data_IF_431939829141
#
_entry.id   IF_431939829141
#
_cell.length_a   1.000
_cell.length_b   1.000
_cell.length_c   1.000
_cell.angle_alpha   90.00
_cell.angle_beta   90.00
_cell.angle_gamma   90.00
#
_symmetry.space_group_name_H-M   'P 1'
#
loop_
_entity.id
_entity.type
_entity.pdbx_description
1 polymer ?
#
# COMPACT_ATOMS: atom_id res chain seq x y z
N UNK A 1 -25.18 30.43 -27.71
CA UNK A 1 -23.82 30.67 -27.55
C UNK A 1 -23.26 30.19 -26.35
N UNK A 2 -22.46 29.21 -26.25
CA UNK A 2 -21.50 28.67 -25.18
C UNK A 2 -20.51 29.16 -24.25
N UNK A 3 -21.18 29.21 -23.24
CA UNK A 3 -20.73 29.47 -21.38
C UNK A 3 -18.92 29.71 -21.78
N UNK A 4 -18.41 30.94 -21.19
CA UNK A 4 -17.07 31.03 -20.60
C UNK A 4 -16.98 30.06 -19.61
N UNK A 5 -15.34 29.25 -20.46
CA UNK A 5 -14.84 28.16 -19.79
C UNK A 5 -13.56 29.21 -18.38
N UNK A 6 -14.07 28.74 -16.97
CA UNK A 6 -12.91 29.10 -16.09
C UNK A 6 -12.38 27.90 -15.99
N UNK A 7 -10.92 28.58 -16.62
CA UNK A 7 -9.55 28.06 -16.22
C UNK A 7 -8.88 27.81 -14.75
N UNK A 8 -9.74 27.76 -13.53
CA UNK A 8 -8.99 27.59 -12.93
C UNK A 8 -7.59 26.81 -12.68
N UNK A 9 -6.61 27.65 -12.44
CA UNK A 9 -5.20 27.12 -12.66
C UNK A 9 -5.13 26.63 -11.17
N UNK A 10 -5.55 25.07 -11.43
CA UNK A 10 -4.55 24.20 -10.11
C UNK A 10 -3.55 24.42 -9.77
N UNK A 11 -3.52 24.86 -7.96
CA UNK A 11 -2.41 25.33 -8.03
C UNK A 11 -1.66 24.00 -7.92
N UNK A 12 -0.32 23.43 -7.73
CA UNK A 12 0.37 22.30 -8.09
C UNK A 12 0.36 21.48 -6.86
N UNK A 13 -0.32 20.35 -6.84
CA UNK A 13 -0.64 19.28 -5.89
C UNK A 13 0.55 19.51 -4.73
N UNK A 14 -0.18 19.98 -3.67
CA UNK A 14 1.35 20.25 -2.72
C UNK A 14 2.14 19.20 -2.40
N UNK A 15 3.21 19.05 -2.67
CA UNK A 15 4.41 17.75 -2.45
C UNK A 15 4.72 17.53 -1.13
N UNK A 16 3.87 16.31 -0.91
CA UNK A 16 3.46 15.97 0.32
C UNK A 16 5.00 15.71 0.86
N UNK A 17 5.05 16.77 1.96
CA UNK A 17 6.96 16.50 2.62
C UNK A 17 6.97 15.71 3.85
N UNK A 18 6.44 15.00 4.22
CA UNK A 18 6.80 13.85 5.11
C UNK A 18 7.60 12.88 5.13
N UNK A 19 8.12 12.61 6.55
CA UNK A 19 8.80 11.37 6.83
C UNK A 19 8.54 10.54 6.39
N UNK A 20 7.58 9.64 6.40
CA UNK A 20 6.65 8.79 6.05
C UNK A 20 7.17 8.69 4.34
N UNK A 21 6.66 9.50 3.42
CA UNK A 21 7.28 9.83 2.12
C UNK A 21 8.51 9.19 2.18
N UNK A 22 9.55 9.80 2.89
CA UNK A 22 10.95 9.66 2.03
C UNK A 22 11.17 8.29 2.38
N UNK A 23 10.95 7.46 3.33
CA UNK A 23 10.79 6.16 3.69
C UNK A 23 10.18 5.31 2.58
N UNK A 24 8.73 6.25 1.92
CA UNK A 24 8.53 5.19 1.21
C UNK A 24 9.61 5.42 -0.37
N UNK A 25 10.43 6.29 -0.47
CA UNK A 25 11.09 6.36 -1.70
C UNK A 25 11.86 5.53 -1.29
N UNK A 26 13.30 5.24 0.26
CA UNK A 26 13.55 4.65 0.15
C UNK A 26 13.91 2.80 0.89
N UNK A 27 12.44 2.26 0.45
CA UNK A 27 11.85 1.25 1.19
C UNK A 27 12.24 0.27 0.57
N UNK A 28 12.57 0.14 -0.99
CA UNK A 28 13.15 -0.86 -1.65
C UNK A 28 14.44 -2.11 -1.26
N UNK A 29 15.90 -0.95 -0.40
CA UNK A 29 16.77 -1.68 0.00
C UNK A 29 17.36 -2.37 1.20
N UNK A 30 15.22 -1.99 2.14
CA UNK A 30 16.11 -2.96 3.74
C UNK A 30 15.63 -4.22 3.78
N UNK A 31 16.59 -5.00 4.64
CA UNK A 31 16.07 -5.75 4.68
C UNK A 31 14.34 -6.32 5.32
N UNK A 32 13.89 -7.51 5.48
CA UNK A 32 13.25 -8.22 6.84
C UNK A 32 13.34 -7.50 7.68
N UNK A 33 12.55 -7.41 8.54
CA UNK A 33 12.81 -6.91 10.06
C UNK A 33 11.65 -7.88 10.74
N UNK A 34 12.12 -8.19 12.24
CA UNK A 34 11.03 -8.96 12.94
C UNK A 34 10.28 -8.29 12.88
N UNK A 35 9.29 -7.84 12.48
CA UNK A 35 7.72 -6.99 12.47
C UNK A 35 7.06 -7.61 13.48
N UNK A 36 5.93 -7.13 13.94
CA UNK A 36 4.91 -8.02 14.32
C UNK A 36 3.62 -8.23 13.73
N UNK A 37 2.92 -8.98 13.67
CA UNK A 37 1.34 -9.68 12.90
C UNK A 37 0.81 -8.73 13.18
N UNK A 38 -0.54 -8.32 12.32
CA UNK A 38 -1.32 -7.18 12.45
C UNK A 38 -3.15 -8.30 11.77
N UNK A 39 -3.43 -8.60 13.25
CA UNK A 39 -4.42 -8.88 13.44
C UNK A 39 -5.72 -8.37 12.81
N UNK A 40 -6.68 -8.79 11.92
CA UNK A 40 -8.06 -8.34 11.39
C UNK A 40 -8.39 -9.64 10.08
N UNK A 41 -9.98 -9.10 9.75
CA UNK A 41 -10.61 -10.13 8.85
C UNK A 41 -10.28 -10.24 7.40
N UNK A 42 -10.00 -11.32 7.46
CA UNK A 42 -9.60 -11.82 6.00
C UNK A 42 -10.42 -11.35 4.73
N UNK A 43 -9.90 -10.68 3.75
CA UNK A 43 -10.72 -10.15 2.39
C UNK A 43 -11.24 -11.59 1.95
N UNK A 44 -12.88 -11.09 1.75
CA UNK A 44 -13.53 -12.11 0.86
C UNK A 44 -12.88 -11.81 -0.79
N UNK A 45 -12.39 -12.88 -1.55
CA UNK A 45 -11.45 -12.61 -2.67
C UNK A 45 -11.58 -13.75 -3.42
N UNK A 46 -12.36 -13.41 -5.20
CA UNK A 46 -12.47 -14.31 -6.13
C UNK A 46 -11.47 -14.70 -7.03
N UNK A 47 -10.40 -15.52 -6.98
CA UNK A 47 -9.44 -15.60 -7.41
C UNK A 47 -9.07 -15.40 -8.77
N UNK A 48 -9.93 -15.28 -9.82
CA UNK A 48 -9.95 -16.23 -11.04
C UNK A 48 -9.43 -15.10 -11.58
N UNK A 49 -9.42 -13.85 -11.68
CA UNK A 49 -8.50 -12.94 -12.28
C UNK A 49 -7.91 -11.38 -11.19
N UNK A 50 -6.84 -11.82 -10.98
CA UNK A 50 -6.01 -10.54 -10.04
C UNK A 50 -5.24 -9.70 -11.01
N UNK A 51 -5.17 -8.82 -11.44
CA UNK A 51 -3.80 -8.27 -11.76
C UNK A 51 -2.22 -8.31 -11.01
N UNK A 52 -1.34 -8.55 -11.56
CA UNK A 52 0.11 -8.69 -11.14
C UNK A 52 0.11 -7.54 -9.54
N UNK A 53 -0.44 -6.20 -9.46
CA UNK A 53 -0.54 -5.26 -8.22
C UNK A 53 -1.50 -5.86 -7.42
N UNK A 54 -2.33 -6.44 -7.81
CA UNK A 54 -3.71 -6.84 -7.01
C UNK A 54 -3.40 -8.33 -5.93
N UNK A 55 -2.27 -8.92 -7.29
CA UNK A 55 -1.95 -10.43 -6.28
C UNK A 55 -1.01 -9.65 -5.35
N UNK A 56 0.00 -8.60 -5.61
CA UNK A 56 1.17 -8.39 -4.60
C UNK A 56 0.26 -7.70 -3.06
N UNK A 57 -0.48 -7.03 -3.68
CA UNK A 57 -1.78 -6.72 -2.34
C UNK A 57 -2.03 -7.55 -1.23
N UNK A 58 -2.66 -8.64 -2.13
CA UNK A 58 -3.07 -9.91 -1.19
C UNK A 58 -1.58 -10.54 -0.51
N UNK A 59 -0.53 -10.89 -1.19
CA UNK A 59 0.58 -11.47 -0.66
C UNK A 59 0.95 -10.41 0.23
N UNK A 60 1.21 -9.50 0.09
CA UNK A 60 1.78 -8.78 1.43
C UNK A 60 0.74 -8.14 2.65
N UNK A 61 -0.47 -8.54 2.31
CA UNK A 61 -1.64 -8.34 3.61
C UNK A 61 -1.60 -9.20 4.32
N UNK A 62 -1.36 -11.00 3.75
CA UNK A 62 -1.11 -12.03 4.06
C UNK A 62 0.38 -12.15 5.26
N UNK A 63 1.28 -11.59 4.36
CA UNK A 63 2.33 -11.58 5.02
C UNK A 63 2.11 -10.29 6.37
N UNK A 64 1.21 -9.52 6.34
CA UNK A 64 1.68 -8.58 7.40
C UNK A 64 0.66 -9.25 8.49
N UNK A 65 -0.59 -10.16 7.65
CA UNK A 65 -1.29 -10.49 9.19
C UNK A 65 -0.72 -11.94 10.20
N UNK A 66 0.05 -12.75 9.04
CA UNK A 66 0.97 -14.24 9.34
C UNK A 66 1.92 -13.55 10.74
N UNK A 67 2.56 -12.62 9.99
CA UNK A 67 4.06 -12.24 11.09
C UNK A 67 4.91 -12.64 9.78
N UNK A 68 4.76 -13.84 8.76
CA UNK A 68 5.42 -14.25 8.15
C UNK A 68 5.76 -13.62 6.56
N UNK A 69 6.84 -13.50 6.04
CA UNK A 69 7.04 -12.66 4.53
C UNK A 69 8.12 -13.89 4.01
N UNK A 70 7.52 -14.34 2.54
CA UNK A 70 8.05 -15.16 2.13
C UNK A 70 9.93 -13.94 1.34
N UNK A 71 10.63 -14.55 0.94
CA UNK A 71 11.86 -14.20 0.38
C UNK A 71 11.47 -13.42 -1.16
N UNK A 72 10.64 -14.48 -2.28
CA UNK A 72 10.29 -14.09 -3.06
C UNK A 72 9.01 -12.86 -3.12
N UNK A 73 8.33 -12.82 -2.34
CA UNK A 73 7.32 -11.65 -1.89
C UNK A 73 8.26 -9.99 -1.70
N UNK A 74 9.11 -10.50 -1.08
CA UNK A 74 10.02 -9.45 -0.42
C UNK A 74 10.99 -8.98 -1.90
N UNK A 75 11.54 -9.58 -2.75
CA UNK A 75 12.28 -9.25 -4.08
C UNK A 75 11.45 -8.40 -5.54
N UNK A 76 9.93 -8.98 -5.24
CA UNK A 76 9.22 -8.40 -6.24
C UNK A 76 9.23 -7.07 -6.00
N UNK A 77 9.44 -5.98 -7.04
CA UNK A 77 9.04 -4.79 -7.44
C UNK A 77 7.68 -4.23 -7.51
N UNK A 78 7.56 -3.44 -6.99
CA UNK A 78 6.06 -2.58 -6.63
C UNK A 78 5.84 -2.03 -8.05
N UNK A 79 6.55 -1.73 -8.98
CA UNK A 79 6.65 -1.03 -10.22
C UNK A 79 6.63 0.29 -10.09
N UNK A 80 6.43 0.58 -11.36
CA UNK A 80 6.40 2.47 -11.38
C UNK A 80 5.08 2.57 -10.88
N UNK A 81 4.98 3.95 -9.93
CA UNK A 81 3.38 4.39 -10.14
C UNK A 81 2.60 4.37 -11.09
N UNK A 82 1.50 3.27 -11.29
CA UNK A 82 0.70 3.78 -12.75
C UNK A 82 -0.46 4.14 -12.31
N UNK A 83 -1.44 4.30 -13.11
CA UNK A 83 -3.03 4.48 -13.37
C UNK A 83 -3.89 3.96 -12.13
N UNK A 84 -3.01 3.21 -11.39
CA UNK A 84 -3.73 2.77 -9.76
C UNK A 84 -2.57 3.16 -8.61
N UNK A 85 -2.98 4.67 -8.28
CA UNK A 85 -1.50 5.90 -7.57
C UNK A 85 -2.09 4.78 -6.09
N UNK A 86 -3.36 4.73 -5.52
CA UNK A 86 -3.77 4.47 -4.77
C UNK A 86 -3.30 3.08 -4.14
N UNK A 87 -3.11 1.95 -5.19
CA UNK A 87 -2.64 0.63 -5.02
C UNK A 87 -1.30 0.37 -4.80
N UNK A 88 -0.39 1.08 -5.47
CA UNK A 88 0.75 1.25 -5.12
C UNK A 88 1.06 1.58 -4.18
N UNK A 89 0.62 2.94 -3.50
CA UNK A 89 1.37 3.78 -2.51
C UNK A 89 0.39 2.45 -1.10
N UNK A 90 -1.06 1.68 -1.07
CA UNK A 90 -0.57 0.85 -0.31
C UNK A 90 0.35 -0.19 -0.46
N UNK A 91 0.68 -0.91 -1.02
CA UNK A 91 1.94 -1.97 -1.32
C UNK A 91 2.96 -1.49 -0.81
N UNK A 92 3.47 0.04 -0.90
CA UNK A 92 4.71 0.45 -0.48
C UNK A 92 4.38 0.70 1.01
N UNK A 93 3.07 1.13 1.50
CA UNK A 93 3.29 1.11 2.87
C UNK A 93 2.92 0.24 3.89
N UNK A 94 2.78 -1.10 3.49
CA UNK A 94 2.43 -2.50 4.10
C UNK A 94 4.13 -2.78 3.66
N UNK A 95 4.91 -2.85 2.80
CA UNK A 95 6.23 -2.84 2.31
C UNK A 95 6.51 -2.39 3.34
N UNK A 96 7.14 -1.30 4.05
CA UNK A 96 7.61 -0.57 4.83
C UNK A 96 7.62 -0.78 6.06
N UNK A 97 6.41 -1.43 6.90
CA UNK A 97 5.43 -1.63 7.90
C UNK A 97 6.17 -3.35 7.95
N UNK A 98 6.31 -4.27 7.32
CA UNK A 98 7.42 -5.37 6.91
C UNK A 98 8.97 -5.50 7.41
N UNK A 99 9.16 -4.38 6.93
CA UNK A 99 10.75 -4.08 6.78
C UNK A 99 10.77 -3.17 7.93
N UNK A 100 10.31 -2.75 9.01
CA UNK A 100 10.60 -2.28 10.27
C UNK A 100 10.17 -2.69 11.45
N UNK A 101 11.21 -2.92 12.68
CA UNK A 101 11.22 -4.31 13.31
C UNK A 101 10.20 -3.18 14.28
N UNK A 102 10.02 -1.72 14.79
CA UNK A 102 9.79 -0.65 15.66
C UNK A 102 8.95 0.47 14.37
N UNK A 103 7.92 -0.05 14.43
CA UNK A 103 6.92 0.82 13.49
C UNK A 103 6.54 2.59 13.97
N UNK A 104 6.58 3.16 13.51
CA UNK A 104 5.87 4.41 14.39
C UNK A 104 4.74 4.31 14.39
N UNK A 105 3.43 5.02 15.58
CA UNK A 105 2.14 5.25 15.54
C UNK A 105 1.39 5.29 14.52
N UNK A 106 2.04 6.32 13.76
CA UNK A 106 2.01 6.70 12.40
C UNK A 106 1.69 5.24 11.56
N UNK A 107 2.63 4.91 11.18
CA UNK A 107 3.21 3.59 9.83
C UNK A 107 1.81 2.68 10.51
N UNK A 108 1.91 2.59 11.73
CA UNK A 108 0.99 1.07 12.20
C UNK A 108 -0.33 1.61 12.14
N UNK A 109 -1.43 3.10 12.60
CA UNK A 109 -2.77 3.58 11.96
C UNK A 109 -2.46 3.58 10.42
N UNK A 110 -1.53 3.82 9.75
CA UNK A 110 -1.95 3.63 8.30
C UNK A 110 -1.86 2.18 8.03
N UNK A 111 -0.71 1.05 8.25
CA UNK A 111 -1.49 -0.35 8.26
C UNK A 111 -3.02 -0.87 8.15
N UNK A 112 -3.15 -0.41 9.67
CA UNK A 112 -4.57 -0.88 10.18
C UNK A 112 -5.53 -0.30 9.07
N UNK A 113 -5.62 1.03 9.00
CA UNK A 113 -6.67 1.59 7.92
C UNK A 113 -6.87 0.89 6.50
N UNK A 114 -5.46 0.27 6.13
CA UNK A 114 -5.30 -0.02 4.78
C UNK A 114 -5.88 -1.37 5.12
N UNK A 115 -5.03 -2.44 6.12
CA UNK A 115 -5.73 -4.20 6.06
C UNK A 115 -7.32 -3.94 5.95
N UNK A 116 -8.05 -3.10 7.16
CA UNK A 116 -9.26 -3.40 7.91
C UNK A 116 -10.39 -2.97 6.98
N UNK A 117 -9.81 -1.52 6.02
CA UNK A 117 -10.72 -0.94 5.47
C UNK A 117 -10.48 -0.63 3.80
N UNK A 118 -9.03 -0.61 3.59
CA UNK A 118 -8.78 -0.24 2.10
C UNK A 118 -9.04 -1.89 1.08
N UNK A 119 -8.30 -2.57 1.91
CA UNK A 119 -7.94 -4.09 1.27
C UNK A 119 -9.44 -5.02 0.88
N UNK A 120 -9.67 -4.71 2.37
CA UNK A 120 -11.82 -5.50 2.17
C UNK A 120 -12.46 -4.74 1.28
N UNK A 121 -12.66 -3.12 0.90
CA UNK A 121 -13.69 -2.51 0.63
C UNK A 121 -12.71 -3.16 -1.03
N UNK A 122 -11.20 -2.62 -1.01
CA UNK A 122 -11.03 -3.16 -2.73
C UNK A 122 -11.37 -4.44 -3.28
N UNK A 123 -11.50 -5.56 -2.26
CA UNK A 123 -11.62 -6.85 -3.05
C UNK A 123 -12.98 -6.77 -2.95
N UNK A 124 -14.14 -5.97 -2.28
CA UNK A 124 -15.26 -6.53 -2.34
C UNK A 124 -16.15 -5.71 -3.20
N UNK A 125 -15.34 -4.95 -4.06
CA UNK A 125 -16.24 -4.61 -5.48
C UNK A 125 -16.12 -5.67 -6.17
N UNK A 126 -17.10 -5.84 -6.91
CA UNK A 126 -17.49 -6.96 -8.29
C UNK A 126 -17.00 -5.99 -9.39
#
# INVERSE_FOLDING_TARGET
MYLNTWTVKQPAPRIYSGPIRKSLVNCGNIPVANFKPVYCGLPVVTVTYLSKDQKYLLDIFYAALTGVCSSDLFRRDTGPTSHARCLTTANRILRLYIRTEEPSSELIQLVYYIMRVYCIAWFSIK
#
